data_IF_546850972358
#
_entry.id   IF_546850972358
#
_cell.length_a   1.000
_cell.length_b   1.000
_cell.length_c   1.000
_cell.angle_alpha   90.00
_cell.angle_beta   90.00
_cell.angle_gamma   90.00
#
_symmetry.space_group_name_H-M   'P 1'
#
loop_
_entity.id
_entity.type
_entity.pdbx_description
1 polymer ?
#
# COMPACT_ATOMS: atom_id res chain seq x y z
N UNK A 1 27.06 -3.49 21.51
CA UNK A 1 25.63 -3.98 20.89
C UNK A 1 24.98 -3.79 22.28
N UNK A 2 24.04 -3.17 22.75
CA UNK A 2 23.33 -2.92 24.31
C UNK A 2 22.50 -4.10 24.32
N UNK A 3 21.77 -4.79 25.01
CA UNK A 3 21.20 -5.64 25.49
C UNK A 3 19.70 -5.07 25.12
N UNK A 4 19.20 -3.99 25.28
CA UNK A 4 18.08 -3.20 24.49
C UNK A 4 17.74 -3.64 23.23
N UNK A 5 18.92 -3.11 22.26
CA UNK A 5 19.37 -3.01 20.44
C UNK A 5 19.05 -4.56 20.39
N UNK A 6 19.69 -5.26 20.97
CA UNK A 6 19.56 -7.00 20.01
C UNK A 6 18.03 -7.66 20.81
N UNK A 7 17.49 -6.93 21.55
CA UNK A 7 15.94 -7.45 22.37
C UNK A 7 15.11 -6.63 21.22
N UNK A 8 15.28 -5.35 20.79
CA UNK A 8 14.07 -5.15 19.60
C UNK A 8 14.58 -5.66 17.81
N UNK A 9 15.81 -6.13 17.60
CA UNK A 9 16.21 -6.86 16.59
C UNK A 9 15.43 -7.91 16.91
N UNK A 10 15.39 -9.02 17.86
CA UNK A 10 14.78 -9.86 17.97
C UNK A 10 12.90 -10.06 17.62
N UNK A 11 12.92 -9.47 18.51
CA UNK A 11 11.59 -9.10 18.09
C UNK A 11 10.64 -8.28 16.91
N UNK A 12 11.82 -7.82 16.40
CA UNK A 12 11.62 -7.06 14.94
C UNK A 12 11.44 -8.64 13.42
N UNK A 13 12.50 -9.47 14.21
CA UNK A 13 12.71 -10.82 13.19
C UNK A 13 11.45 -11.51 13.61
N UNK A 14 11.37 -11.85 14.97
CA UNK A 14 9.94 -12.68 14.98
C UNK A 14 8.32 -12.20 14.63
N UNK A 15 8.33 -10.47 14.36
CA UNK A 15 7.22 -9.99 14.08
C UNK A 15 7.14 -10.29 12.46
N UNK A 16 8.24 -10.18 11.85
CA UNK A 16 8.26 -10.18 10.21
C UNK A 16 7.63 -11.53 9.89
N UNK A 17 7.50 -11.69 8.65
CA UNK A 17 6.48 -12.77 8.01
C UNK A 17 6.87 -13.95 8.33
N UNK A 18 6.37 -15.12 8.50
CA UNK A 18 7.47 -16.42 8.73
C UNK A 18 7.47 -16.79 7.20
N UNK A 19 8.82 -17.38 7.36
CA UNK A 19 9.18 -18.35 6.33
C UNK A 19 8.24 -19.12 5.62
N UNK A 20 7.83 -19.02 3.98
CA UNK A 20 6.96 -19.71 3.25
C UNK A 20 7.55 -20.81 3.01
N UNK A 21 6.60 -21.99 3.86
CA UNK A 21 7.79 -23.73 3.55
C UNK A 21 6.98 -23.34 1.84
N UNK A 22 7.91 -23.24 0.92
CA UNK A 22 7.76 -23.73 -0.31
C UNK A 22 6.94 -24.70 -0.63
N UNK A 23 6.42 -25.19 -1.79
CA UNK A 23 5.85 -26.62 -2.51
C UNK A 23 6.96 -26.74 -2.99
N UNK A 24 7.06 -28.39 -3.16
CA UNK A 24 7.76 -28.64 -4.67
C UNK A 24 8.31 -27.96 -5.46
N UNK A 25 6.89 -27.84 -6.21
CA UNK A 25 6.80 -27.18 -7.29
C UNK A 25 7.09 -25.94 -7.55
N UNK A 26 6.83 -24.76 -6.56
CA UNK A 26 7.60 -24.08 -6.27
C UNK A 26 9.10 -23.63 -5.71
N UNK A 27 9.87 -24.33 -5.19
CA UNK A 27 11.23 -24.95 -5.17
C UNK A 27 11.67 -24.86 -6.56
N UNK A 28 11.20 -25.67 -7.32
CA UNK A 28 11.62 -25.49 -8.92
C UNK A 28 11.96 -24.34 -9.49
N UNK A 29 10.22 -23.85 -9.61
CA UNK A 29 9.93 -22.30 -10.23
C UNK A 29 11.37 -21.10 -9.71
N UNK A 30 11.27 -20.80 -8.27
CA UNK A 30 12.15 -20.21 -7.89
C UNK A 30 13.82 -20.57 -7.91
N UNK A 31 14.36 -21.73 -8.10
CA UNK A 31 15.37 -21.95 -8.43
C UNK A 31 15.44 -21.47 -9.98
N UNK A 32 14.48 -21.54 -10.96
CA UNK A 32 14.73 -21.06 -12.34
C UNK A 32 14.62 -19.52 -12.31
N UNK A 33 14.00 -18.89 -11.95
CA UNK A 33 13.53 -17.39 -11.45
C UNK A 33 14.93 -16.87 -11.03
N UNK A 34 15.69 -17.21 -10.27
CA UNK A 34 17.31 -17.35 -9.45
C UNK A 34 18.00 -17.42 -10.80
N UNK A 35 18.14 -18.50 -11.50
CA UNK A 35 19.05 -18.50 -12.59
C UNK A 35 18.48 -17.60 -13.41
N UNK A 36 17.58 -17.26 -14.06
CA UNK A 36 16.93 -15.76 -15.01
C UNK A 36 17.35 -14.79 -13.92
N UNK A 37 17.23 -14.24 -12.63
CA UNK A 37 17.71 -13.25 -12.44
C UNK A 37 19.16 -13.30 -12.44
N UNK A 38 20.33 -14.18 -11.89
CA UNK A 38 21.69 -14.37 -11.98
C UNK A 38 22.22 -13.75 -13.83
N UNK A 39 21.42 -14.05 -14.69
CA UNK A 39 21.40 -13.71 -16.25
C UNK A 39 21.76 -12.59 -15.92
N UNK A 40 20.18 -12.00 -15.29
CA UNK A 40 19.90 -10.56 -15.57
C UNK A 40 20.77 -9.68 -14.91
N UNK A 41 21.44 -9.81 -13.63
CA UNK A 41 22.29 -8.94 -12.67
C UNK A 41 23.71 -9.31 -13.72
N UNK A 42 24.20 -10.24 -14.41
CA UNK A 42 25.48 -10.79 -15.30
C UNK A 42 25.17 -9.52 -16.34
N UNK A 43 24.16 -9.31 -17.09
CA UNK A 43 23.72 -8.78 -18.32
C UNK A 43 23.59 -7.26 -18.07
N UNK A 44 22.59 -7.09 -16.88
CA UNK A 44 22.92 -5.59 -16.30
C UNK A 44 22.96 -5.28 -15.00
N UNK A 45 24.40 -5.37 -14.69
CA UNK A 45 25.18 -5.11 -13.50
C UNK A 45 24.85 -3.70 -13.04
N UNK A 46 24.13 -2.50 -13.99
CA UNK A 46 24.23 -1.01 -13.68
C UNK A 46 23.02 -0.64 -12.68
N UNK A 47 21.82 -2.04 -12.67
CA UNK A 47 20.16 -2.04 -12.83
C UNK A 47 20.03 -2.58 -11.04
N UNK A 48 19.14 -1.70 -10.39
CA UNK A 48 19.15 -2.79 -8.85
C UNK A 48 18.62 -3.69 -8.68
N UNK A 49 18.73 -4.84 -9.63
CA UNK A 49 18.28 -6.15 -9.71
C UNK A 49 19.09 -6.73 -8.36
N UNK A 50 20.31 -6.12 -8.26
CA UNK A 50 20.70 -7.12 -6.12
C UNK A 50 19.85 -6.81 -5.20
N UNK A 51 19.36 -5.33 -5.02
CA UNK A 51 18.42 -5.09 -4.23
C UNK A 51 17.36 -6.09 -4.30
N UNK A 52 16.47 -6.11 -5.51
CA UNK A 52 15.37 -7.22 -5.48
C UNK A 52 15.53 -8.47 -5.13
N UNK A 53 17.19 -9.23 -5.96
CA UNK A 53 17.34 -10.06 -5.03
C UNK A 53 17.75 -10.78 -3.62
N UNK A 54 18.36 -9.82 -2.99
CA UNK A 54 18.50 -9.74 -1.47
C UNK A 54 17.31 -9.55 -0.71
N UNK A 55 16.46 -8.76 -1.14
CA UNK A 55 15.24 -8.84 -0.62
C UNK A 55 13.97 -10.03 -1.25
N UNK A 56 14.45 -10.37 -2.09
CA UNK A 56 14.16 -12.15 -2.42
C UNK A 56 14.22 -12.95 -1.40
N UNK A 57 15.72 -12.95 -1.49
CA UNK A 57 16.90 -14.08 -0.32
C UNK A 57 15.75 -13.58 0.81
N UNK A 58 15.91 -12.67 1.30
CA UNK A 58 15.61 -12.56 3.03
C UNK A 58 14.28 -13.11 3.16
N UNK A 59 13.22 -13.20 2.30
CA UNK A 59 11.85 -13.38 2.18
C UNK A 59 11.66 -14.84 2.34
N UNK A 60 12.66 -15.48 1.41
CA UNK A 60 12.85 -16.89 1.59
C UNK A 60 13.50 -17.56 2.64
N UNK A 61 14.02 -16.47 3.18
CA UNK A 61 14.58 -16.95 4.61
C UNK A 61 16.15 -17.79 4.32
N UNK A 62 16.79 -17.42 3.34
CA UNK A 62 18.52 -17.70 2.48
C UNK A 62 19.30 -16.85 3.03
N UNK A 63 19.14 -15.71 3.50
CA UNK A 63 20.15 -15.03 4.56
C UNK A 63 19.16 -13.75 5.37
N UNK A 64 19.75 -13.65 6.28
CA UNK A 64 20.13 -12.79 7.55
C UNK A 64 20.11 -11.04 7.12
N UNK A 65 19.22 -10.30 7.78
CA UNK A 65 19.07 -9.20 7.72
C UNK A 65 20.22 -8.47 9.30
N UNK A 66 20.59 -7.14 8.87
CA UNK A 66 21.55 -6.58 9.65
C UNK A 66 20.87 -5.41 10.68
N UNK A 67 20.80 -5.13 11.90
CA UNK A 67 19.93 -3.96 12.48
C UNK A 67 20.29 -2.06 11.87
N UNK A 68 20.88 -2.31 10.73
CA UNK A 68 21.39 -0.68 9.95
C UNK A 68 20.65 -1.14 8.69
N UNK A 69 19.77 -2.54 8.50
CA UNK A 69 18.85 -2.36 6.90
C UNK A 69 17.64 -2.34 7.03
N UNK A 70 17.08 -2.28 8.68
CA UNK A 70 15.17 -2.09 8.68
C UNK A 70 15.16 -0.78 9.83
N UNK A 71 13.96 -0.35 9.80
CA UNK A 71 13.56 0.57 11.00
C UNK A 71 12.28 -0.36 11.42
N UNK A 72 12.95 -0.06 13.08
CA UNK A 72 11.89 -1.53 14.05
C UNK A 72 10.46 -0.93 14.02
N UNK A 73 10.03 0.01 13.39
CA UNK A 73 8.62 0.32 13.05
C UNK A 73 8.09 -0.09 12.21
N UNK A 74 8.86 -0.63 11.14
CA UNK A 74 8.52 -0.74 9.77
C UNK A 74 8.37 -2.85 9.86
N UNK A 75 6.93 -3.02 10.37
CA UNK A 75 6.90 -4.54 10.31
C UNK A 75 5.91 -4.93 9.06
N UNK A 76 6.26 -5.00 7.59
CA UNK A 76 5.09 -5.99 7.30
C UNK A 76 4.64 -6.67 7.28
N UNK A 77 4.10 -7.08 7.03
CA UNK A 77 2.59 -8.69 7.71
C UNK A 77 3.29 -9.77 6.28
N UNK A 78 3.75 -9.25 4.90
CA UNK A 78 3.81 -10.27 3.85
C UNK A 78 5.78 -10.03 2.98
N UNK A 79 5.78 -8.51 3.09
CA UNK A 79 7.27 -8.73 2.26
C UNK A 79 7.51 -7.53 2.37
N UNK A 80 9.22 -7.94 2.74
CA UNK A 80 9.67 -6.19 3.10
C UNK A 80 10.91 -5.95 2.15
N UNK A 81 11.01 -5.08 1.59
CA UNK A 81 12.12 -4.56 0.52
C UNK A 81 12.75 -3.72 0.91
N UNK A 82 14.16 -4.50 0.98
CA UNK A 82 15.62 -3.87 1.65
C UNK A 82 15.82 -2.42 0.98
N UNK A 83 16.79 -2.16 0.95
CA UNK A 83 17.24 -0.83 1.13
C UNK A 83 16.09 0.58 0.41
N UNK A 84 15.57 0.79 0.65
CA UNK A 84 14.31 1.65 0.14
C UNK A 84 14.34 2.32 1.49
N UNK A 85 14.42 3.83 1.38
CA UNK A 85 13.86 4.78 2.84
C UNK A 85 12.51 4.40 3.52
N UNK A 86 13.12 4.24 4.73
CA UNK A 86 11.96 3.82 5.79
C UNK A 86 11.53 4.74 6.42
N UNK A 87 10.39 5.93 6.47
CA UNK A 87 9.82 6.69 7.23
C UNK A 87 8.19 6.31 7.01
N UNK A 88 8.01 6.80 7.90
CA UNK A 88 6.21 6.53 8.21
C UNK A 88 5.46 7.48 7.30
N UNK A 89 6.03 9.16 7.29
CA UNK A 89 5.11 10.46 6.80
C UNK A 89 6.41 10.44 5.17
N UNK A 90 5.16 10.67 4.07
CA UNK A 90 6.00 11.63 3.15
C UNK A 90 5.19 12.92 2.91
N UNK A 91 6.25 13.86 2.41
CA UNK A 91 5.68 15.26 1.99
C UNK A 91 5.51 15.00 0.43
N UNK A 92 4.67 15.91 0.27
CA UNK A 92 4.76 15.57 -1.58
C UNK A 92 5.61 16.32 -2.24
N UNK A 93 6.61 16.96 -1.72
CA UNK A 93 7.43 17.87 -2.56
C UNK A 93 8.76 16.69 -1.99
N UNK A 94 9.19 15.56 -1.43
CA UNK A 94 9.94 14.42 -0.98
C UNK A 94 10.62 13.92 -2.66
N UNK A 95 9.46 14.05 -3.11
CA UNK A 95 9.78 13.42 -4.67
C UNK A 95 8.80 14.17 -5.94
N UNK A 96 9.48 14.41 -6.93
CA UNK A 96 8.66 14.96 -7.73
C UNK A 96 7.38 14.11 -8.49
N UNK A 97 7.20 12.81 -7.92
CA UNK A 97 6.02 11.76 -8.38
C UNK A 97 5.19 12.34 -7.53
N UNK A 98 5.55 11.95 -6.29
CA UNK A 98 4.08 12.33 -5.03
C UNK A 98 3.50 13.91 -5.27
N UNK A 99 4.79 14.97 -5.87
CA UNK A 99 4.10 16.42 -5.90
C UNK A 99 3.38 16.38 -7.82
N UNK A 100 3.59 15.63 -8.27
CA UNK A 100 2.60 15.57 -9.64
C UNK A 100 1.36 14.99 -9.17
N UNK A 101 1.24 13.78 -8.64
CA UNK A 101 0.74 13.15 -7.65
C UNK A 101 -0.75 13.72 -7.09
N UNK A 102 0.25 14.79 -6.50
CA UNK A 102 -0.51 15.65 -5.38
C UNK A 102 -0.96 16.60 -5.95
N UNK A 103 -0.88 17.31 -7.16
CA UNK A 103 -1.36 18.52 -8.18
C UNK A 103 -2.19 17.88 -8.77
N UNK A 104 -2.30 16.42 -9.36
CA UNK A 104 -3.52 16.06 -10.08
C UNK A 104 -4.45 15.83 -9.11
N UNK A 105 -4.39 15.43 -8.24
CA UNK A 105 -5.25 15.40 -7.32
C UNK A 105 -6.21 16.02 -6.41
N UNK A 106 -5.57 17.17 -6.14
CA UNK A 106 -5.99 18.24 -5.47
C UNK A 106 -6.63 19.15 -6.69
N UNK A 107 -6.10 19.21 -8.07
CA UNK A 107 -6.88 19.85 -8.95
C UNK A 107 -7.99 19.05 -9.20
N UNK A 108 -8.24 17.66 -9.47
CA UNK A 108 -9.06 16.92 -9.71
C UNK A 108 -10.35 16.82 -8.73
N UNK A 109 -9.97 17.46 -7.35
CA UNK A 109 -10.71 16.87 -6.09
C UNK A 109 -11.97 17.16 -6.37
N UNK A 110 -12.58 18.05 -6.83
CA UNK A 110 -13.88 18.71 -6.48
C UNK A 110 -14.49 17.65 -7.26
N UNK A 111 -14.35 17.40 -8.93
CA UNK A 111 -14.97 16.57 -9.51
C UNK A 111 -15.06 15.11 -8.91
N UNK A 112 -13.94 14.58 -8.41
CA UNK A 112 -13.69 13.39 -7.98
C UNK A 112 -14.82 13.11 -6.25
N UNK A 113 -15.05 14.18 -6.08
CA UNK A 113 -16.09 14.76 -4.67
C UNK A 113 -17.40 14.42 -5.33
N UNK A 114 -17.66 15.25 -5.89
CA UNK A 114 -19.09 15.21 -6.63
C UNK A 114 -19.97 13.94 -7.30
N UNK A 115 -18.38 12.99 -8.29
CA UNK A 115 -18.90 12.21 -8.96
C UNK A 115 -19.59 11.26 -7.56
N UNK A 116 -18.40 10.93 -6.68
CA UNK A 116 -18.90 10.37 -5.08
C UNK A 116 -20.16 10.64 -4.76
N UNK A 117 -20.23 11.88 -4.80
CA UNK A 117 -21.88 12.28 -3.31
C UNK A 117 -23.16 11.93 -4.90
N UNK A 118 -22.77 11.99 -5.80
CA UNK A 118 -23.86 11.93 -6.81
C UNK A 118 -24.11 10.47 -7.14
N UNK A 119 -23.09 9.46 -7.07
CA UNK A 119 -23.90 7.87 -7.06
C UNK A 119 -24.37 7.13 -5.61
N UNK A 120 -24.44 8.33 -4.57
CA UNK A 120 -25.36 7.68 -3.45
C UNK A 120 -26.35 6.42 -3.61
N UNK A 121 -26.98 6.20 -4.21
CA UNK A 121 -27.88 5.05 -4.32
C UNK A 121 -27.45 4.07 -5.10
N UNK A 122 -26.87 3.95 -5.47
CA UNK A 122 -25.32 2.96 -5.79
C UNK A 122 -24.69 2.18 -4.98
N UNK A 123 -24.30 3.48 -4.23
CA UNK A 123 -23.33 2.88 -2.73
C UNK A 123 -23.78 2.22 -2.04
N UNK A 124 -25.34 1.65 -2.08
CA UNK A 124 -25.71 0.54 -0.98
C UNK A 124 -25.52 -1.12 -1.65
N UNK A 125 -25.34 -1.07 -2.70
CA UNK A 125 -24.02 -1.81 -3.03
C UNK A 125 -22.31 -1.81 -2.86
N UNK A 126 -22.00 -1.07 -2.22
CA UNK A 126 -20.43 -1.41 -1.81
C UNK A 126 -20.17 -2.43 -0.24
N UNK A 127 -20.81 -3.80 -0.96
CA UNK A 127 -20.26 -4.93 -0.09
C UNK A 127 -18.97 -4.77 -0.87
N UNK A 128 -17.59 -4.06 0.06
CA UNK A 128 -16.58 -4.88 0.27
C UNK A 128 -16.56 -5.87 0.46
N UNK A 129 -15.77 -7.07 -0.57
CA UNK A 129 -15.39 -7.94 -1.27
C UNK A 129 -15.09 -8.58 0.53
N UNK A 130 -14.25 -8.17 1.35
CA UNK A 130 -13.93 -8.24 2.89
C UNK A 130 -14.44 -7.79 3.60
N UNK A 131 -15.41 -8.09 4.49
CA UNK A 131 -16.07 -7.57 5.85
C UNK A 131 -15.17 -6.96 6.66
N UNK A 132 -15.39 -5.54 7.12
CA UNK A 132 -14.58 -4.91 8.03
C UNK A 132 -14.28 -6.39 9.49
N UNK A 133 -15.17 -6.86 10.01
CA UNK A 133 -14.83 -7.89 10.87
C UNK A 133 -14.16 -9.06 10.81
N UNK A 134 -14.07 -9.21 9.65
CA UNK A 134 -13.28 -10.54 8.87
C UNK A 134 -11.31 -9.61 8.92
N UNK A 135 -11.39 -8.74 8.96
CA UNK A 135 -9.98 -8.33 9.08
C UNK A 135 -9.61 -7.63 10.33
N UNK A 136 -10.69 -7.41 10.95
CA UNK A 136 -10.70 -6.70 12.21
C UNK A 136 -12.42 -6.68 13.34
N UNK A 137 -11.78 -7.66 14.19
CA UNK A 137 -12.79 -8.63 14.69
C UNK A 137 -13.68 -7.71 15.86
N UNK A 138 -13.03 -6.55 16.07
CA UNK A 138 -13.44 -5.49 16.74
C UNK A 138 -14.35 -4.54 15.66
N UNK A 139 -14.38 -4.52 14.60
CA UNK A 139 -15.72 -4.21 13.95
C UNK A 139 -16.61 -4.71 13.28
N UNK A 140 -18.18 -3.95 13.14
CA UNK A 140 -19.05 -4.63 12.44
C UNK A 140 -19.09 -4.47 10.60
N UNK A 141 -19.42 -5.42 10.09
CA UNK A 141 -19.99 -5.52 8.89
C UNK A 141 -19.73 -4.14 8.28
N UNK A 142 -20.73 -3.16 8.60
CA UNK A 142 -20.88 -1.74 7.99
C UNK A 142 -19.84 -0.75 8.11
N UNK A 143 -19.19 -1.09 9.20
CA UNK A 143 -18.37 0.39 9.92
C UNK A 143 -17.66 0.82 8.86
N UNK A 144 -17.12 -0.17 7.93
CA UNK A 144 -16.15 0.35 7.33
C UNK A 144 -16.53 0.03 5.14
N UNK A 145 -16.47 0.65 4.51
CA UNK A 145 -16.51 0.48 3.80
C UNK A 145 -15.56 0.67 2.23
N UNK A 146 -15.74 -0.13 1.55
CA UNK A 146 -14.63 0.10 -0.24
C UNK A 146 -15.07 0.23 -1.17
N UNK A 147 -14.93 1.63 -1.94
CA UNK A 147 -15.43 1.13 -3.74
C UNK A 147 -14.57 1.04 -4.12
N UNK A 148 -13.50 -0.52 -4.84
CA UNK A 148 -12.51 -0.95 -5.51
C UNK A 148 -12.86 0.03 -6.83
N UNK A 149 -11.86 0.96 -7.53
CA UNK A 149 -11.95 1.61 -8.96
C UNK A 149 -11.05 0.90 -9.65
N UNK A 150 -9.91 0.14 -9.37
CA UNK A 150 -8.69 -0.69 -9.48
C UNK A 150 -8.79 -2.44 -9.26
N UNK A 151 -8.44 -2.60 -10.55
CA UNK A 151 -8.00 -4.48 -10.31
C UNK A 151 -7.05 -5.04 -11.64
N UNK A 152 -6.29 -5.62 -10.87
CA UNK A 152 -5.11 -6.12 -12.14
C UNK A 152 -4.28 -4.94 -13.32
N UNK A 153 -4.13 -3.84 -12.79
CA UNK A 153 -3.56 -2.62 -13.39
C UNK A 153 -4.38 -1.79 -14.18
N UNK A 154 -5.71 -2.39 -14.11
CA UNK A 154 -7.14 -1.52 -14.95
C UNK A 154 -8.32 -0.99 -14.03
N UNK A 155 -9.04 -0.17 -14.26
CA UNK A 155 -9.95 0.17 -13.87
C UNK A 155 -11.26 -0.69 -13.97
N UNK A 156 -12.08 -0.90 -13.34
CA UNK A 156 -13.10 -2.04 -12.97
C UNK A 156 -14.15 -1.00 -14.41
N UNK A 157 -15.11 -2.29 -14.56
CA UNK A 157 -16.24 -1.79 -15.39
C UNK A 157 -16.88 -1.17 -14.83
N UNK A 158 -17.38 -0.90 -13.90
CA UNK A 158 -18.12 -0.44 -12.72
C UNK A 158 -17.28 1.57 -12.08
N UNK A 159 -16.26 0.87 -12.22
CA UNK A 159 -15.40 2.44 -12.14
C UNK A 159 -15.78 3.60 -13.43
N UNK A 160 -15.20 2.67 -14.34
CA UNK A 160 -15.59 3.10 -15.47
C UNK A 160 -16.90 4.22 -16.02
N UNK A 161 -18.01 3.07 -15.49
CA UNK A 161 -19.05 3.97 -15.20
C UNK A 161 -19.86 5.23 -14.46
N UNK A 162 -19.35 4.60 -13.41
CA UNK A 162 -20.25 5.40 -12.29
C UNK A 162 -19.09 6.47 -12.22
N UNK A 163 -17.70 6.44 -12.35
CA UNK A 163 -17.02 8.10 -11.77
C UNK A 163 -15.91 8.17 -12.95
N UNK A 164 -16.22 8.45 -14.25
CA UNK A 164 -15.76 8.58 -15.69
C UNK A 164 -14.92 9.53 -15.35
N UNK A 165 -15.28 10.70 -14.64
CA UNK A 165 -14.14 11.59 -14.12
C UNK A 165 -12.98 11.46 -13.72
N UNK A 166 -13.24 10.77 -12.57
CA UNK A 166 -12.39 10.30 -11.65
C UNK A 166 -11.58 9.20 -12.41
N UNK A 167 -11.71 8.08 -13.05
CA UNK A 167 -11.43 7.54 -14.05
C UNK A 167 -10.22 8.45 -15.03
N UNK A 168 -11.01 9.60 -15.57
CA UNK A 168 -10.12 10.02 -16.29
C UNK A 168 -8.94 10.60 -15.45
N UNK A 169 -9.12 11.08 -14.23
CA UNK A 169 -8.14 12.25 -14.03
C UNK A 169 -6.87 11.34 -13.53
N UNK A 170 -7.17 9.60 -13.14
CA UNK A 170 -6.49 8.99 -12.23
C UNK A 170 -5.59 8.17 -13.45
N UNK A 171 -6.57 8.29 -14.41
CA UNK A 171 -5.35 7.78 -15.81
C UNK A 171 -4.54 8.69 -16.23
N UNK A 172 -4.22 9.44 -15.73
CA UNK A 172 -2.82 10.50 -15.98
C UNK A 172 -1.72 9.33 -14.79
N UNK A 173 -2.06 9.26 -13.54
CA UNK A 173 -1.45 8.55 -12.95
C UNK A 173 -0.73 7.24 -12.72
N UNK A 174 -1.74 6.49 -13.50
CA UNK A 174 -0.66 4.88 -14.01
C UNK A 174 0.16 4.57 -14.16
N UNK A 175 1.27 5.08 -15.00
CA UNK A 175 2.53 4.60 -14.41
C UNK A 175 2.63 4.33 -12.97
N UNK A 176 2.35 5.31 -12.13
CA UNK A 176 3.35 5.83 -10.86
C UNK A 176 1.92 4.66 -9.86
N UNK A 177 0.82 3.88 -9.70
CA UNK A 177 0.00 3.01 -9.03
C UNK A 177 0.95 1.86 -9.26
N UNK A 178 0.12 0.85 -7.99
CA UNK A 178 0.72 -0.55 -8.14
C UNK A 178 -0.35 -1.58 -9.40
N UNK A 179 -0.02 -1.69 -10.28
CA UNK A 179 -0.66 -2.88 -10.93
C UNK A 179 -1.74 -3.84 -10.27
N UNK A 180 -0.96 -4.67 -9.09
CA UNK A 180 -1.77 -5.19 -8.04
C UNK A 180 -1.93 -4.58 -6.44
N UNK A 181 -1.94 -3.31 -6.85
CA UNK A 181 -1.91 -2.45 -5.36
C UNK A 181 -4.06 -1.99 -5.50
N UNK A 182 -4.08 -1.02 -4.86
CA UNK A 182 -5.65 -0.76 -4.43
C UNK A 182 -5.65 0.99 -5.55
N UNK A 183 -6.50 1.41 -6.33
CA UNK A 183 -7.20 2.85 -6.02
C UNK A 183 -8.64 2.72 -5.56
N UNK A 184 -9.18 2.80 -4.47
CA UNK A 184 -10.67 2.89 -3.50
C UNK A 184 -11.03 3.87 -2.97
N UNK A 185 -12.33 4.30 -3.16
CA UNK A 185 -12.90 5.02 -2.33
C UNK A 185 -12.82 4.16 -0.75
N UNK A 186 -12.17 5.01 0.03
CA UNK A 186 -12.69 4.18 1.58
C UNK A 186 -13.66 5.22 2.18
N UNK A 187 -14.80 4.67 2.93
CA UNK A 187 -15.47 5.24 3.89
C UNK A 187 -15.86 4.41 5.20
N UNK A 188 -15.14 5.70 5.99
CA UNK A 188 -15.08 5.06 7.87
C UNK A 188 -16.54 5.80 8.19
N UNK A 189 -17.14 4.98 9.06
CA UNK A 189 -18.33 5.48 9.21
C UNK A 189 -18.16 6.41 10.83
N UNK A 190 -19.61 7.16 11.35
CA UNK A 190 -19.18 7.84 12.60
C UNK A 190 -18.95 6.94 13.53
N UNK A 191 -18.10 7.35 14.46
CA UNK A 191 -18.25 6.69 15.83
C UNK A 191 -17.19 5.46 15.77
N UNK A 192 -15.85 5.02 14.17
CA UNK A 192 -15.49 4.02 14.00
C UNK A 192 -14.22 4.20 14.13
N UNK A 193 -13.61 3.61 14.91
CA UNK A 193 -11.75 3.41 14.64
C UNK A 193 -11.17 2.17 14.46
N UNK A 194 -10.20 1.97 13.44
CA UNK A 194 -9.31 1.02 13.01
C UNK A 194 -7.95 0.86 14.11
N UNK A 195 -8.09 -0.44 14.25
CA UNK A 195 -6.89 -0.39 15.58
C UNK A 195 -5.73 -0.39 14.93
N UNK A 196 -4.42 0.03 15.47
CA UNK A 196 -3.04 -0.67 14.83
C UNK A 196 -2.93 -1.75 14.36
N UNK A 197 -2.67 -1.37 13.10
CA UNK A 197 -1.88 -2.73 12.25
C UNK A 197 -0.69 -2.57 11.27
N UNK A 198 -0.18 -3.07 10.43
CA UNK A 198 0.67 -3.20 9.61
C UNK A 198 0.23 -3.79 8.26
N UNK A 199 0.44 -2.94 7.46
CA UNK A 199 -0.04 -3.77 5.67
C UNK A 199 1.16 -4.64 5.65
N UNK A 200 0.75 -5.29 4.21
CA UNK A 200 1.20 -5.90 3.34
C UNK A 200 2.99 -5.87 2.98
N UNK A 201 3.56 -4.84 2.58
CA UNK A 201 4.91 -4.63 2.41
C UNK A 201 5.37 -3.23 2.04
N UNK A 202 6.28 -2.89 1.82
CA UNK A 202 6.92 -1.36 2.12
C UNK A 202 7.19 -1.04 0.62
N UNK A 203 6.93 -1.84 -0.55
CA UNK A 203 7.17 -1.59 -1.76
C UNK A 203 6.31 -0.57 -2.36
N UNK A 204 5.23 0.51 -1.55
CA UNK A 204 4.60 1.64 -2.10
C UNK A 204 4.57 2.76 -1.16
N UNK A 205 4.11 3.89 -1.69
CA UNK A 205 3.51 4.69 -0.48
C UNK A 205 2.18 5.12 -0.98
N UNK A 206 1.55 5.30 0.41
CA UNK A 206 0.21 4.80 0.26
C UNK A 206 -0.41 6.83 -0.08
N UNK A 207 -1.09 6.85 -1.17
CA UNK A 207 -1.43 7.86 -0.98
C UNK A 207 -2.98 8.38 -0.77
N UNK A 208 -3.50 9.21 0.27
CA UNK A 208 -4.85 9.68 0.31
C UNK A 208 -5.38 11.08 0.61
N UNK A 209 -6.43 11.19 -0.34
CA UNK A 209 -6.57 12.49 -1.05
C UNK A 209 -8.17 12.57 -0.14
N UNK A 210 -8.21 13.32 0.54
CA UNK A 210 -9.24 13.74 1.76
C UNK A 210 -10.64 14.64 0.55
N UNK A 211 -11.58 13.98 0.72
CA UNK A 211 -13.29 14.23 0.33
C UNK A 211 -13.99 14.44 0.83
N UNK A 212 -14.34 14.32 2.16
CA UNK A 212 -15.26 14.44 2.37
C UNK A 212 -14.63 14.00 4.43
N UNK A 213 -14.44 15.49 4.67
CA UNK A 213 -13.37 15.23 6.17
C UNK A 213 -14.39 15.73 7.61
N UNK A 214 -15.11 15.23 8.47
CA UNK A 214 -15.79 15.60 9.40
C UNK A 214 -14.65 15.89 10.31
N UNK A 215 -15.22 16.21 11.67
CA UNK A 215 -14.41 17.08 12.81
C UNK A 215 -14.21 15.57 13.30
N UNK A 216 -12.76 15.60 14.44
CA UNK A 216 -12.49 14.73 15.18
C UNK A 216 -12.18 13.27 14.19
N UNK A 217 -12.01 13.24 12.80
CA UNK A 217 -11.04 12.47 11.87
C UNK A 217 -9.53 12.32 11.88
N UNK A 218 -8.86 11.55 12.20
CA UNK A 218 -7.22 11.36 12.27
C UNK A 218 -6.57 10.22 11.80
N UNK A 219 -5.22 10.00 11.16
CA UNK A 219 -4.45 9.27 11.31
C UNK A 219 -3.47 8.74 12.00
N UNK A 220 -3.32 8.05 12.50
CA UNK A 220 -1.75 8.13 13.06
C UNK A 220 -0.98 7.09 12.29
N UNK A 221 0.64 6.94 11.99
CA UNK A 221 1.31 6.58 11.28
C UNK A 221 2.57 6.53 12.24
N UNK A 222 3.39 5.50 12.48
CA UNK A 222 4.52 5.23 13.22
C UNK A 222 3.91 6.23 14.62
N UNK A 223 4.30 7.19 14.64
CA UNK A 223 4.58 7.84 15.99
C UNK A 223 3.77 9.60 15.94
N UNK A 224 3.40 9.54 14.37
CA UNK A 224 2.66 11.05 14.28
C UNK A 224 1.58 10.43 14.28
N UNK A 225 0.56 11.91 14.35
CA UNK A 225 -0.70 11.94 13.90
C UNK A 225 -0.69 13.27 12.65
N UNK A 226 -1.81 13.07 12.00
CA UNK A 226 -2.36 13.58 11.13
C UNK A 226 -3.84 13.50 10.72
N UNK A 227 -4.44 14.91 10.73
CA UNK A 227 -5.97 15.07 10.15
C UNK A 227 -5.75 15.21 8.49
N UNK A 228 -6.74 14.33 7.85
CA UNK A 228 -7.12 15.26 5.96
C UNK A 228 -7.79 16.49 6.12
N UNK A 229 -7.04 17.31 4.77
CA UNK A 229 -7.65 18.39 4.40
C UNK A 229 -8.18 18.05 3.17
N UNK A 230 -9.57 18.53 3.17
CA UNK A 230 -10.65 18.22 1.66
C UNK A 230 -9.95 19.20 0.79
N UNK A 231 -9.94 18.13 -0.21
CA UNK A 231 -8.87 17.87 -1.38
C UNK A 231 -7.28 18.01 -1.83
N UNK A 232 -6.84 17.73 -0.26
CA UNK A 232 -5.55 17.25 0.01
C UNK A 232 -5.26 16.14 -0.04
N UNK A 233 -3.90 16.25 -0.26
CA UNK A 233 -3.03 14.85 -0.14
C UNK A 233 -2.66 14.29 1.06
N UNK A 234 -2.72 13.38 1.74
CA UNK A 234 -1.41 12.33 3.03
C UNK A 234 -0.70 11.47 2.15
N UNK A 235 0.06 11.58 2.44
CA UNK A 235 0.95 10.55 1.55
C UNK A 235 2.28 9.85 3.12
N UNK A 236 1.67 8.53 2.72
CA UNK A 236 2.93 7.52 4.47
C UNK A 236 2.93 5.97 3.47
N UNK A 237 3.74 5.26 4.49
CA UNK A 237 4.09 4.03 3.93
C UNK A 237 2.77 3.16 5.38
N UNK A 238 2.03 2.47 4.66
CA UNK A 238 1.43 1.48 5.56
C UNK A 238 1.96 0.30 6.04
N UNK A 239 3.12 -0.10 5.93
CA UNK A 239 3.97 -0.82 6.41
C UNK A 239 4.75 -0.37 8.01
N UNK A 240 4.33 1.05 8.25
CA UNK A 240 4.63 1.29 9.78
C UNK A 240 3.08 1.22 10.47
N UNK A 241 3.31 0.96 11.49
CA UNK A 241 2.14 0.52 12.54
C UNK A 241 0.94 1.49 12.12
N UNK A 242 0.05 1.39 11.96
CA UNK A 242 -0.88 2.37 11.48
C UNK A 242 -2.38 2.49 11.88
N UNK A 243 -3.40 3.36 12.52
CA UNK A 243 -4.52 3.30 12.93
C UNK A 243 -5.22 4.56 12.60
N UNK A 244 -6.47 4.67 11.99
CA UNK A 244 -7.37 5.52 11.90
C UNK A 244 -8.84 5.55 12.36
N UNK A 245 -9.23 7.08 12.53
CA UNK A 245 -10.72 6.84 13.64
C UNK A 245 -11.48 8.12 13.12
N UNK A 246 -12.91 8.10 12.83
CA UNK A 246 -13.75 8.86 12.24
C UNK A 246 -14.80 9.15 14.29
N UNK A 247 -14.35 9.80 14.64
CA UNK A 247 -15.06 10.01 15.96
C UNK A 247 -16.05 11.23 15.80
N UNK A 248 -16.34 11.31 14.46
CA UNK A 248 -17.77 12.58 14.29
C UNK A 248 -18.93 11.69 14.47
N UNK A 249 -20.34 12.43 14.10
CA UNK A 249 -21.55 12.48 13.28
C UNK A 249 -21.60 12.14 11.99
N UNK A 250 -20.46 12.03 11.48
CA UNK A 250 -20.96 11.78 9.90
C UNK A 250 -19.40 10.97 8.81
N UNK A 251 -20.12 10.44 8.00
CA UNK A 251 -19.02 9.68 7.26
C UNK A 251 -17.44 10.44 6.56
N UNK A 252 -16.41 9.61 6.91
CA UNK A 252 -15.17 10.14 6.64
C UNK A 252 -15.05 9.29 5.02
N UNK A 253 -14.50 10.29 3.93
CA UNK A 253 -13.94 9.75 3.03
C UNK A 253 -12.97 10.47 2.38
N UNK A 254 -12.52 9.16 1.67
CA UNK A 254 -10.84 9.55 1.51
C UNK A 254 -10.84 8.82 -0.30
N UNK A 255 -9.87 9.27 -1.06
CA UNK A 255 -9.37 8.59 -2.01
C UNK A 255 -8.17 7.72 -1.70
N UNK A 256 -8.13 6.75 -2.12
CA UNK A 256 -6.58 5.93 -1.20
C UNK A 256 -6.27 5.56 -3.06
N UNK A 257 -4.77 5.32 -3.03
CA UNK A 257 -3.93 5.20 -4.53
C UNK A 257 -2.86 4.40 -3.65
N UNK A 258 -2.65 3.29 -4.12
CA UNK A 258 -0.82 2.61 -3.51
C UNK A 258 -0.34 2.82 -4.61
N UNK A 259 1.03 3.54 -4.76
CA UNK A 259 1.82 4.01 -5.24
C UNK A 259 2.95 3.28 -5.00
N UNK A 260 3.66 2.37 -6.63
CA UNK A 260 5.03 2.46 -6.18
C UNK A 260 6.15 3.29 -5.76
N UNK A 261 6.88 2.46 -4.30
CA UNK A 261 8.06 3.38 -3.77
C UNK A 261 8.80 4.20 -4.65
N UNK A 262 8.97 5.35 -4.40
CA UNK A 262 9.48 6.18 -5.51
C UNK A 262 10.93 6.24 -6.00
N UNK A 263 11.74 5.33 -5.05
CA UNK A 263 12.68 4.88 -5.17
C UNK A 263 12.89 3.30 -6.13
N UNK A 264 12.27 2.79 -5.84
CA UNK A 264 12.02 1.75 -6.96
C UNK A 264 12.26 2.27 -8.81
N UNK A 265 13.28 0.85 -9.10
CA UNK A 265 13.59 1.37 -10.37
C UNK A 265 12.61 0.55 -11.45
N UNK A 266 12.18 0.87 -12.49
CA UNK A 266 11.50 0.12 -13.51
C UNK A 266 11.70 -1.25 -13.32
N UNK A 267 12.94 -1.95 -13.82
CA UNK A 267 13.32 -3.15 -13.31
C UNK A 267 12.91 -3.77 -12.17
N UNK A 268 13.11 -2.88 -11.10
CA UNK A 268 12.19 -3.74 -9.86
C UNK A 268 11.01 -4.10 -10.15
N UNK A 269 10.25 -3.13 -10.02
CA UNK A 269 8.89 -2.77 -10.56
C UNK A 269 8.58 -3.63 -11.61
N UNK A 270 9.13 -4.25 -12.51
CA UNK A 270 8.25 -5.36 -13.31
C UNK A 270 9.05 -6.90 -13.09
N UNK A 271 9.98 -7.13 -12.18
CA UNK A 271 10.32 -8.27 -11.46
C UNK A 271 9.59 -8.41 -10.16
N UNK A 272 9.30 -7.00 -9.51
CA UNK A 272 8.34 -7.43 -8.46
C UNK A 272 6.60 -7.47 -9.10
N UNK A 273 6.15 -7.04 -10.25
CA UNK A 273 4.87 -7.78 -10.71
C UNK A 273 5.08 -9.23 -11.31
N UNK A 274 6.19 -9.10 -11.71
CA UNK A 274 6.66 -10.83 -12.55
C UNK A 274 5.76 -11.73 -11.36
N UNK A 275 6.95 -11.23 -10.76
CA UNK A 275 7.51 -12.39 -9.22
C UNK A 275 5.75 -12.62 -8.43
N UNK A 276 5.10 -11.10 -7.88
CA UNK A 276 3.28 -11.24 -7.20
C UNK A 276 2.79 -12.67 -8.18
N UNK A 277 2.79 -12.06 -9.58
CA UNK A 277 1.80 -12.74 -10.93
C UNK A 277 2.36 -14.84 -10.37
N UNK A 278 4.24 -14.28 -10.64
CA UNK A 278 4.19 -16.45 -10.84
C UNK A 278 3.68 -16.89 -9.71
N UNK A 279 3.99 -16.38 -8.91
CA UNK A 279 3.94 -16.93 -7.13
C UNK A 279 3.30 -16.45 -6.11
N UNK A 280 2.36 -15.90 -6.02
CA UNK A 280 1.01 -15.08 -5.16
C UNK A 280 0.07 -15.76 -5.81
N UNK A 281 -0.14 -15.33 -6.99
CA UNK A 281 -1.33 -15.89 -7.71
C UNK A 281 -2.05 -14.29 -8.22
N UNK A 282 -3.51 -14.56 -8.53
CA UNK A 282 -4.36 -13.60 -9.03
C UNK A 282 -4.42 -13.15 -7.07
N UNK A 283 -4.07 -11.75 -7.01
CA UNK A 283 -4.38 -11.12 -5.87
C UNK A 283 -6.11 -10.64 -5.74
N UNK A 284 -6.84 -11.07 -5.45
CA UNK A 284 -7.90 -11.56 -5.93
C UNK A 284 -9.54 -10.51 -5.43
#
# INVERSE_FOLDING_TARGET
>A
MTTLENSILQEYKESLPRQQILSQSDKIKVKIFFLLLTLLIFLFPKGNVHRFEKSLKFYLGLIDINNDDCNPQQKPKEFLYLGLTSKPWYESSDYDVLKFVSNTLTKGAKDIENEWSSNRLNKRRLVSRIRASDLYPSLKEDDWGEFMLWKDGKFTRTARFLFPKTVRIVSSLKPFIIPFGQVVFYVLKPGVAIPPHHDLSNIDVTCQLGLIIPENCAIRVGNETRTWTEGKTLFFDHSFEHEAWNKSQKERVVLLLDLYHPELTKIEKFLLHFFAKAFVGDID
#
